data_IF_219550922501
#
_entry.id   IF_219550922501
#
_cell.length_a   1.000
_cell.length_b   1.000
_cell.length_c   1.000
_cell.angle_alpha   90.00
_cell.angle_beta   90.00
_cell.angle_gamma   90.00
#
_symmetry.space_group_name_H-M   'P 1'
#
loop_
_entity.id
_entity.type
_entity.pdbx_description
1 polymer ?
#
# COMPACT_ATOMS: atom_id res chain seq x y z
N UNK A 1 -54.03 -56.87 -60.65
CA UNK A 1 -54.58 -55.97 -60.25
C UNK A 1 -53.76 -55.00 -59.20
N UNK A 2 -52.85 -54.22 -59.27
CA UNK A 2 -52.02 -53.60 -58.63
C UNK A 2 -52.94 -52.57 -57.88
N UNK A 3 -52.34 -51.98 -56.83
CA UNK A 3 -52.39 -50.59 -55.62
C UNK A 3 -51.56 -49.77 -56.05
N UNK A 4 -52.08 -48.50 -56.08
CA UNK A 4 -51.21 -47.21 -56.44
C UNK A 4 -50.94 -46.09 -55.31
N UNK A 5 -49.74 -46.31 -54.86
CA UNK A 5 -49.63 -45.18 -53.70
C UNK A 5 -49.49 -43.82 -53.82
N UNK A 6 -49.53 -43.03 -52.82
CA UNK A 6 -49.63 -41.47 -53.42
C UNK A 6 -47.97 -41.61 -53.80
N UNK A 7 -47.59 -39.86 -54.12
CA UNK A 7 -46.02 -39.57 -53.89
C UNK A 7 -46.61 -38.57 -52.75
N UNK A 8 -45.78 -38.21 -51.65
CA UNK A 8 -45.37 -37.10 -50.76
C UNK A 8 -44.47 -36.17 -51.31
N UNK A 9 -45.13 -34.96 -51.52
CA UNK A 9 -44.59 -33.99 -51.80
C UNK A 9 -43.70 -33.36 -50.81
N UNK A 10 -42.50 -32.78 -51.46
CA UNK A 10 -41.24 -32.24 -50.62
C UNK A 10 -42.08 -30.85 -50.51
N UNK A 11 -42.24 -30.22 -49.34
CA UNK A 11 -42.72 -29.03 -48.45
C UNK A 11 -40.70 -28.02 -48.26
N UNK A 12 -40.95 -27.15 -49.02
CA UNK A 12 -39.91 -26.44 -49.46
C UNK A 12 -39.11 -25.46 -47.84
N UNK A 13 -37.91 -25.79 -48.26
CA UNK A 13 -36.67 -25.05 -46.97
C UNK A 13 -36.50 -23.83 -47.01
N UNK A 14 -37.90 -23.20 -47.27
CA UNK A 14 -38.04 -21.37 -46.56
C UNK A 14 -38.36 -21.54 -45.04
N UNK A 15 -38.69 -22.57 -44.17
CA UNK A 15 -39.11 -21.94 -43.07
C UNK A 15 -37.69 -22.13 -42.21
N UNK A 16 -36.88 -22.78 -42.22
CA UNK A 16 -35.64 -22.92 -41.25
C UNK A 16 -34.97 -21.35 -41.10
N UNK A 17 -35.09 -20.63 -41.86
CA UNK A 17 -33.84 -19.39 -41.83
C UNK A 17 -34.56 -18.03 -40.91
N UNK A 18 -35.81 -18.17 -40.59
CA UNK A 18 -36.75 -17.18 -39.91
C UNK A 18 -36.72 -17.20 -38.69
N UNK A 19 -36.83 -18.85 -37.97
CA UNK A 19 -36.81 -18.83 -37.08
C UNK A 19 -35.40 -18.71 -36.54
N UNK A 20 -33.96 -19.30 -36.90
CA UNK A 20 -32.87 -18.95 -36.65
C UNK A 20 -32.46 -17.31 -36.40
N UNK A 21 -33.34 -16.76 -36.56
CA UNK A 21 -33.34 -14.94 -37.23
C UNK A 21 -33.62 -14.53 -35.98
N UNK A 22 -34.80 -15.29 -35.49
CA UNK A 22 -35.36 -14.85 -34.03
C UNK A 22 -34.81 -14.72 -33.16
N UNK A 23 -33.85 -16.19 -32.85
CA UNK A 23 -33.27 -16.86 -31.89
C UNK A 23 -32.25 -16.39 -31.54
N UNK A 24 -31.25 -15.60 -32.79
CA UNK A 24 -30.10 -14.67 -32.38
C UNK A 24 -30.70 -13.64 -32.13
N UNK A 25 -31.50 -12.91 -32.17
CA UNK A 25 -32.06 -11.41 -31.82
C UNK A 25 -32.57 -11.34 -30.30
N UNK A 26 -32.89 -12.21 -30.47
CA UNK A 26 -33.66 -13.47 -28.53
C UNK A 26 -32.11 -13.02 -27.57
N UNK A 27 -31.20 -13.87 -28.57
CA UNK A 27 -30.02 -14.18 -27.93
C UNK A 27 -29.04 -12.88 -27.80
N UNK A 28 -28.56 -12.45 -28.48
CA UNK A 28 -27.97 -11.23 -28.59
C UNK A 28 -28.89 -9.79 -27.00
N UNK A 29 -29.88 -9.72 -27.13
CA UNK A 29 -30.38 -8.97 -26.21
C UNK A 29 -30.85 -9.30 -24.81
N UNK A 30 -30.65 -11.35 -24.77
CA UNK A 30 -30.25 -11.31 -23.18
C UNK A 30 -28.98 -11.41 -22.86
N UNK A 31 -27.84 -11.79 -24.12
CA UNK A 31 -26.61 -11.84 -23.42
C UNK A 31 -26.54 -10.32 -22.83
N UNK A 32 -26.93 -9.20 -23.81
CA UNK A 32 -26.97 -7.66 -23.53
C UNK A 32 -27.39 -7.30 -22.25
N UNK A 33 -28.75 -7.59 -21.55
CA UNK A 33 -29.13 -7.28 -20.60
C UNK A 33 -28.19 -8.11 -19.29
N UNK A 34 -28.01 -9.31 -18.99
CA UNK A 34 -26.81 -9.99 -18.65
C UNK A 34 -25.75 -9.46 -18.18
N UNK A 35 -25.13 -8.64 -19.29
CA UNK A 35 -24.06 -8.47 -19.18
C UNK A 35 -24.06 -6.17 -18.78
N UNK A 36 -25.35 -5.94 -18.84
CA UNK A 36 -25.42 -4.46 -18.32
C UNK A 36 -25.87 -4.84 -16.91
N UNK A 37 -26.50 -5.75 -16.55
CA UNK A 37 -26.55 -5.55 -15.33
C UNK A 37 -24.97 -6.64 -14.48
N UNK A 38 -24.51 -7.70 -14.65
CA UNK A 38 -23.02 -7.69 -14.15
C UNK A 38 -22.15 -6.32 -13.90
N UNK A 39 -21.96 -5.73 -15.11
CA UNK A 39 -21.41 -4.53 -15.23
C UNK A 39 -21.58 -3.54 -14.39
N UNK A 40 -22.64 -3.19 -14.41
CA UNK A 40 -23.17 -2.64 -12.65
C UNK A 40 -22.88 -3.03 -11.71
N UNK A 41 -22.83 -4.29 -11.50
CA UNK A 41 -22.74 -5.09 -10.24
C UNK A 41 -21.49 -4.86 -9.61
N UNK A 42 -20.59 -5.78 -10.69
CA UNK A 42 -18.91 -5.40 -10.57
C UNK A 42 -18.34 -4.08 -10.59
N UNK A 43 -19.10 -3.35 -11.40
CA UNK A 43 -18.71 -1.54 -11.75
C UNK A 43 -17.73 -1.95 -12.56
N UNK A 44 -17.61 -2.55 -13.52
CA UNK A 44 -16.80 -2.88 -14.59
C UNK A 44 -17.46 -2.87 -16.52
N UNK A 45 -16.47 -1.84 -16.71
CA UNK A 45 -17.22 -1.18 -18.40
C UNK A 45 -15.97 -1.64 -18.94
N UNK A 46 -16.97 -2.03 -20.83
CA UNK A 46 -15.66 -2.32 -21.68
C UNK A 46 -15.04 -1.13 -22.33
N UNK A 47 -13.81 -1.01 -22.76
CA UNK A 47 -13.47 -0.16 -23.67
C UNK A 47 -13.01 -0.60 -24.91
N UNK A 48 -12.89 0.34 -26.01
CA UNK A 48 -11.94 0.23 -26.97
C UNK A 48 -11.03 1.67 -27.78
N UNK A 49 -10.00 1.60 -28.32
CA UNK A 49 -9.74 2.48 -28.95
C UNK A 49 -8.86 1.63 -30.23
N UNK A 50 -9.36 2.20 -31.29
CA UNK A 50 -8.99 2.13 -32.64
C UNK A 50 -7.32 3.10 -33.25
N UNK A 51 -6.79 1.86 -33.68
CA UNK A 51 -5.28 2.65 -32.90
C UNK A 51 -4.96 3.19 -34.78
N UNK A 52 -5.88 3.43 -35.80
CA UNK A 52 -6.21 3.81 -36.77
C UNK A 52 -5.99 5.39 -36.56
N UNK A 53 -7.47 6.09 -36.13
CA UNK A 53 -7.66 7.21 -35.75
C UNK A 53 -7.46 7.84 -34.08
N UNK A 54 -7.33 6.79 -33.14
CA UNK A 54 -7.53 7.29 -31.86
C UNK A 54 -8.79 6.84 -31.34
N UNK A 55 -9.48 6.45 -32.15
CA UNK A 55 -11.34 7.07 -31.60
C UNK A 55 -11.37 5.82 -30.49
N UNK A 56 -11.89 6.42 -29.50
CA UNK A 56 -12.28 5.88 -28.32
C UNK A 56 -13.77 4.88 -28.36
N UNK A 57 -14.39 3.62 -27.96
CA UNK A 57 -15.46 4.21 -27.25
C UNK A 57 -15.82 3.03 -26.20
N UNK A 58 -16.90 3.43 -25.49
CA UNK A 58 -16.61 3.22 -24.13
C UNK A 58 -17.96 2.36 -23.84
N UNK A 59 -18.36 1.92 -23.07
CA UNK A 59 -19.93 0.96 -22.38
C UNK A 59 -20.47 2.15 -21.42
N UNK A 60 -22.02 2.01 -20.76
CA UNK A 60 -22.30 3.17 -19.78
C UNK A 60 -20.81 3.11 -19.16
N UNK A 61 -20.98 1.66 -18.03
CA UNK A 61 -20.43 2.13 -17.37
C UNK A 61 -18.77 2.51 -16.93
N UNK A 62 -18.18 2.93 -17.84
CA UNK A 62 -16.92 3.74 -18.14
C UNK A 62 -16.87 5.11 -18.11
N UNK A 63 -18.29 5.36 -18.62
CA UNK A 63 -18.78 6.86 -18.86
C UNK A 63 -19.07 7.22 -17.41
N UNK A 64 -19.48 6.47 -16.28
CA UNK A 64 -19.65 6.55 -15.34
C UNK A 64 -18.82 6.11 -13.84
N UNK A 65 -17.99 6.07 -14.61
CA UNK A 65 -16.14 5.70 -13.92
C UNK A 65 -15.72 6.72 -13.73
N UNK A 66 -15.59 7.49 -14.95
CA UNK A 66 -15.31 8.54 -15.29
C UNK A 66 -15.96 10.22 -14.59
N UNK A 67 -16.92 9.54 -14.49
CA UNK A 67 -18.16 10.64 -14.24
C UNK A 67 -17.82 11.69 -15.47
N UNK A 68 -18.57 11.23 -16.41
CA UNK A 68 -18.41 11.68 -17.55
C UNK A 68 -20.33 11.13 -18.44
N UNK A 69 -20.45 12.15 -19.08
CA UNK A 69 -22.39 12.01 -19.17
C UNK A 69 -22.55 11.07 -20.34
N UNK A 70 -22.73 9.62 -20.74
CA UNK A 70 -23.13 8.58 -21.51
C UNK A 70 -23.80 9.31 -22.82
N UNK A 71 -22.70 9.16 -24.08
CA UNK A 71 -23.26 9.80 -25.22
C UNK A 71 -22.20 11.11 -25.58
N UNK A 72 -21.62 11.68 -24.43
CA UNK A 72 -20.16 12.54 -25.03
C UNK A 72 -19.20 12.49 -25.48
N UNK A 73 -19.14 12.90 -26.88
CA UNK A 73 -17.87 12.63 -27.38
C UNK A 73 -16.60 12.41 -26.37
N UNK A 74 -15.82 11.57 -26.81
CA UNK A 74 -14.56 10.96 -26.00
C UNK A 74 -13.43 11.33 -27.19
N UNK A 75 -12.83 12.44 -26.38
CA UNK A 75 -11.31 12.90 -26.76
C UNK A 75 -10.54 12.65 -26.33
N UNK A 76 -9.53 11.39 -26.60
CA UNK A 76 -8.23 10.67 -25.75
C UNK A 76 -7.48 11.69 -25.40
N UNK A 77 -7.05 12.70 -25.71
CA UNK A 77 -6.01 13.77 -25.14
C UNK A 77 -6.75 14.08 -24.11
N UNK A 78 -8.20 14.54 -23.93
CA UNK A 78 -9.11 14.49 -22.63
C UNK A 78 -8.96 13.96 -21.60
N UNK A 79 -9.15 12.44 -22.31
CA UNK A 79 -9.46 11.54 -21.28
C UNK A 79 -8.00 11.17 -20.64
N UNK A 80 -7.00 11.40 -20.56
CA UNK A 80 -5.78 11.06 -20.63
C UNK A 80 -5.21 12.38 -19.37
N UNK A 81 -5.95 13.29 -19.21
CA UNK A 81 -5.29 14.53 -18.47
C UNK A 81 -6.24 13.99 -16.68
N UNK A 82 -7.10 13.05 -17.20
CA UNK A 82 -7.83 12.92 -15.95
C UNK A 82 -6.80 11.78 -15.01
N UNK A 83 -5.72 11.26 -15.45
CA UNK A 83 -4.50 10.01 -14.80
C UNK A 83 -3.84 11.02 -14.35
N UNK A 84 -3.20 10.80 -12.75
CA UNK A 84 -2.22 11.09 -12.23
C UNK A 84 -0.61 11.24 -13.71
N UNK A 85 0.05 11.85 -13.08
CA UNK A 85 1.08 11.82 -13.90
C UNK A 85 1.96 10.83 -14.19
N UNK A 86 1.75 10.03 -12.71
CA UNK A 86 2.89 8.91 -12.33
C UNK A 86 2.03 7.93 -13.53
N UNK A 87 0.71 7.66 -12.78
CA UNK A 87 0.07 6.62 -13.86
C UNK A 87 -0.19 6.73 -15.45
N UNK A 88 0.00 7.82 -15.82
CA UNK A 88 0.10 8.50 -17.19
C UNK A 88 1.65 7.84 -18.06
N UNK A 89 2.41 8.25 -17.27
CA UNK A 89 3.79 7.92 -17.68
C UNK A 89 3.61 6.18 -17.41
N UNK A 90 3.47 5.64 -16.92
CA UNK A 90 3.22 4.44 -16.86
C UNK A 90 2.23 3.68 -17.98
N UNK A 91 1.10 4.10 -18.00
CA UNK A 91 -0.03 3.57 -18.63
C UNK A 91 0.57 3.93 -20.17
N UNK A 92 1.18 4.97 -20.76
CA UNK A 92 2.33 5.13 -22.29
C UNK A 92 3.27 4.03 -22.58
N UNK A 93 4.13 4.18 -21.21
CA UNK A 93 5.00 2.70 -21.29
C UNK A 93 4.27 1.51 -21.99
N UNK A 94 3.20 1.04 -20.94
CA UNK A 94 3.07 -0.45 -21.06
C UNK A 94 2.31 -0.39 -22.46
N UNK A 95 1.27 0.69 -23.17
CA UNK A 95 0.73 0.34 -24.26
C UNK A 95 1.48 0.44 -25.45
N UNK A 96 2.75 1.34 -25.24
CA UNK A 96 3.63 0.98 -26.67
C UNK A 96 3.88 0.22 -26.60
N UNK A 97 4.36 -0.89 -25.26
CA UNK A 97 4.95 -2.36 -25.30
C UNK A 97 4.17 -3.01 -25.72
N UNK A 98 2.87 -3.20 -25.19
CA UNK A 98 1.59 -3.85 -25.69
C UNK A 98 1.29 -3.60 -27.50
N UNK A 99 1.49 -2.83 -27.97
CA UNK A 99 1.21 -2.54 -29.25
C UNK A 99 2.07 -3.38 -30.02
N UNK A 100 3.36 -2.78 -29.65
CA UNK A 100 4.55 -3.67 -30.33
C UNK A 100 5.14 -5.16 -30.29
N UNK A 101 4.29 -5.53 -29.43
CA UNK A 101 4.29 -6.90 -29.22
C UNK A 101 3.41 -7.80 -29.40
N UNK A 102 2.04 -7.19 -29.96
CA UNK A 102 0.62 -7.39 -30.05
C UNK A 102 0.46 -8.35 -28.77
N UNK A 103 1.02 -7.64 -27.75
CA UNK A 103 0.09 -8.32 -25.94
C UNK A 103 -0.79 -7.83 -25.74
N UNK A 104 -0.87 -8.13 -24.33
CA UNK A 104 -2.05 -7.40 -23.47
C UNK A 104 -1.00 -6.97 -22.06
N UNK A 105 -1.72 -5.79 -21.34
CA UNK A 105 -1.74 -5.58 -20.20
C UNK A 105 -2.05 -5.32 -18.86
N UNK A 106 -2.13 -4.96 -17.55
CA UNK A 106 -2.94 -4.65 -16.53
C UNK A 106 -1.91 -3.52 -15.79
N UNK A 107 -3.40 -2.56 -15.48
CA UNK A 107 -2.55 -1.48 -14.82
C UNK A 107 -3.36 -0.70 -13.94
N UNK A 108 -3.09 -0.47 -12.93
CA UNK A 108 -4.12 0.25 -11.46
C UNK A 108 -3.91 1.20 -11.32
N UNK A 109 -4.40 2.49 -12.01
CA UNK A 109 -4.18 3.78 -12.43
C UNK A 109 -5.43 4.75 -11.24
N UNK A 110 -4.37 5.45 -10.83
CA UNK A 110 -5.04 7.02 -10.37
C UNK A 110 -5.69 7.70 -11.09
N UNK A 111 -7.34 7.91 -10.79
CA UNK A 111 -7.87 8.85 -12.03
C UNK A 111 -8.40 9.81 -11.09
N UNK A 112 -8.61 11.82 -11.31
CA UNK A 112 -9.28 12.10 -11.27
C UNK A 112 -10.53 12.30 -12.22
N UNK A 113 -11.58 12.07 -11.76
CA UNK A 113 -12.60 12.43 -12.77
C UNK A 113 -12.95 13.01 -13.07
N UNK A 114 -13.62 13.89 -13.76
CA UNK A 114 -14.84 14.81 -14.81
C UNK A 114 -15.30 15.84 -13.54
N UNK A 115 -15.63 15.09 -12.44
CA UNK A 115 -16.42 15.75 -11.02
C UNK A 115 -15.52 16.22 -9.85
N UNK A 116 -13.98 15.99 -10.12
CA UNK A 116 -13.38 15.69 -9.03
C UNK A 116 -12.81 14.84 -8.26
N UNK A 117 -13.36 13.59 -8.35
CA UNK A 117 -13.52 12.64 -7.38
C UNK A 117 -11.98 11.54 -7.71
N UNK A 118 -11.63 11.53 -6.72
CA UNK A 118 -10.42 9.93 -6.72
C UNK A 118 -11.32 8.80 -6.48
N UNK A 119 -10.37 8.58 -8.10
CA UNK A 119 -10.92 6.58 -7.65
C UNK A 119 -9.55 6.00 -8.67
N UNK A 120 -9.44 4.47 -8.42
CA UNK A 120 -8.17 3.54 -8.75
C UNK A 120 -9.17 2.60 -9.57
N UNK A 121 -8.60 2.73 -10.81
CA UNK A 121 -9.59 1.96 -12.07
C UNK A 121 -8.56 0.93 -12.46
N UNK A 122 -8.94 -0.27 -12.35
CA UNK A 122 -7.69 -1.16 -13.00
C UNK A 122 -8.41 -1.23 -14.22
N UNK A 123 -7.25 -1.55 -15.48
CA UNK A 123 -7.09 -1.23 -16.93
C UNK A 123 -6.47 -2.74 -17.34
N UNK A 124 -7.45 -3.44 -17.39
CA UNK A 124 -7.00 -4.23 -19.04
C UNK A 124 -6.75 -3.97 -19.94
N UNK A 125 -5.68 -4.59 -20.72
CA UNK A 125 -6.05 -4.38 -22.15
C UNK A 125 -5.40 -5.13 -23.05
N UNK A 126 -5.84 -5.81 -24.39
CA UNK A 126 -5.62 -6.17 -25.19
C UNK A 126 -5.10 -5.66 -26.59
N UNK A 127 -4.25 -6.34 -27.13
CA UNK A 127 -4.03 -5.66 -28.63
C UNK A 127 -4.96 -6.94 -29.92
N UNK A 128 -5.80 -6.12 -30.35
CA UNK A 128 -6.28 -7.21 -32.10
C UNK A 128 -5.13 -6.73 -33.20
N UNK A 129 -4.65 -8.04 -33.75
CA UNK A 129 -3.98 -7.51 -34.88
C UNK A 129 -4.59 -8.47 -35.95
N UNK A 130 -4.41 -7.47 -37.31
CA UNK A 130 -4.73 -8.41 -38.29
C UNK A 130 -3.67 -8.29 -39.54
N UNK A 131 -2.97 -9.40 -39.83
CA UNK A 131 -1.87 -9.07 -40.80
C UNK A 131 -0.61 -9.36 -40.25
N UNK A 132 -0.75 -9.54 -38.74
CA UNK A 132 0.43 -9.28 -37.86
C UNK A 132 0.41 -7.63 -37.65
N UNK A 133 -0.46 -6.79 -37.91
CA UNK A 133 -0.26 -5.17 -37.67
C UNK A 133 -1.21 -4.96 -36.20
N UNK A 134 -1.00 -3.99 -35.52
CA UNK A 134 -2.37 -4.08 -34.55
C UNK A 134 -2.93 -2.59 -35.04
N UNK A 135 -4.11 -3.37 -34.69
CA UNK A 135 -5.52 -2.43 -35.42
C UNK A 135 -6.26 -1.89 -34.51
N UNK A 136 -5.91 -2.46 -33.25
CA UNK A 136 -7.26 -1.78 -31.88
C UNK A 136 -6.48 -2.01 -30.45
N UNK A 137 -6.59 -1.56 -29.69
CA UNK A 137 -6.70 -2.13 -28.07
C UNK A 137 -7.90 -1.81 -27.34
N UNK A 138 -8.42 -3.04 -26.64
CA UNK A 138 -9.76 -2.75 -26.24
C UNK A 138 -9.32 -3.75 -24.87
N UNK A 139 -10.23 -3.53 -24.05
CA UNK A 139 -10.38 -4.49 -22.54
C UNK A 139 -11.27 -3.98 -21.91
N UNK A 140 -10.87 -3.83 -20.54
CA UNK A 140 -11.99 -3.86 -19.24
C UNK A 140 -11.38 -2.42 -18.61
N UNK A 141 -12.35 -1.69 -17.37
CA UNK A 141 -11.81 -0.62 -16.65
C UNK A 141 -12.99 -0.92 -15.68
N UNK A 142 -12.56 -1.32 -14.23
CA UNK A 142 -12.99 -1.88 -13.05
C UNK A 142 -12.66 -0.61 -12.14
N UNK A 143 -13.71 -0.30 -11.31
CA UNK A 143 -13.31 0.69 -9.98
C UNK A 143 -12.82 -0.50 -9.14
N UNK A 144 -11.79 0.11 -8.60
CA UNK A 144 -11.01 -1.21 -7.87
C UNK A 144 -10.62 0.21 -6.29
N UNK A 145 -11.25 1.16 -5.87
CA UNK A 145 -10.90 2.15 -5.44
C UNK A 145 -10.70 1.35 -3.79
N UNK A 146 -12.58 0.71 -3.38
CA UNK A 146 -12.27 -0.30 -2.47
C UNK A 146 -11.43 -1.16 -1.94
N UNK A 147 -11.25 -1.60 -2.99
CA UNK A 147 -10.10 -2.84 -2.41
C UNK A 147 -8.67 -2.22 -2.64
N UNK A 148 -8.45 -1.23 -3.45
CA UNK A 148 -7.26 -0.59 -2.83
C UNK A 148 -6.78 -0.20 -1.69
N UNK A 149 -7.88 0.53 -0.94
CA UNK A 149 -7.62 1.90 0.11
C UNK A 149 -8.44 0.57 1.04
N UNK A 150 -8.61 -0.69 0.85
CA UNK A 150 -8.94 -1.13 1.80
C UNK A 150 -7.15 -2.49 1.93
N UNK A 151 -6.71 -2.70 1.23
CA UNK A 151 -5.37 -2.83 0.97
C UNK A 151 -4.30 -1.81 1.84
N UNK A 152 -4.21 -0.59 1.47
CA UNK A 152 -3.64 0.37 2.19
C UNK A 152 -3.95 0.35 3.58
N UNK A 153 -4.89 0.29 3.95
CA UNK A 153 -5.70 0.25 5.52
C UNK A 153 -5.10 -1.09 6.19
N UNK A 154 -5.07 -2.38 5.34
CA UNK A 154 -4.47 -3.64 6.51
C UNK A 154 -3.28 -2.94 6.21
N UNK A 155 -2.14 -2.50 5.29
CA UNK A 155 -0.78 -2.45 5.36
C UNK A 155 -0.88 -1.64 6.91
N UNK A 156 -1.64 -0.43 7.07
CA UNK A 156 -1.22 0.81 7.65
C UNK A 156 -0.95 -0.01 9.28
N UNK A 157 -2.02 -0.94 8.93
CA UNK A 157 -2.37 -1.14 10.50
C UNK A 157 -1.53 -2.41 10.83
N UNK A 158 -0.95 -2.87 9.78
CA UNK A 158 -0.25 -4.13 9.84
C UNK A 158 1.74 -3.50 9.88
N UNK A 159 1.76 -2.10 9.76
CA UNK A 159 3.08 -1.49 9.60
C UNK A 159 3.46 -0.74 10.88
N UNK A 160 1.91 -0.07 11.70
CA UNK A 160 1.81 1.31 12.29
C UNK A 160 1.22 0.99 13.61
N UNK A 161 1.82 1.40 14.79
CA UNK A 161 1.00 0.73 15.92
C UNK A 161 -0.34 1.84 16.41
N UNK A 162 -1.26 1.66 16.03
CA UNK A 162 -2.74 2.12 15.76
C UNK A 162 -3.05 3.31 17.17
N UNK A 163 -1.99 3.83 18.55
CA UNK A 163 -2.56 4.34 19.75
C UNK A 163 -1.58 5.52 19.43
N UNK A 164 -0.26 5.23 18.81
CA UNK A 164 0.57 6.41 18.77
C UNK A 164 0.99 6.98 17.37
N UNK A 165 0.28 6.05 16.34
CA UNK A 165 1.02 6.34 14.71
C UNK A 165 2.29 5.87 14.41
N UNK A 166 3.32 5.66 15.36
CA UNK A 166 4.86 5.14 15.35
C UNK A 166 4.44 3.62 14.38
N UNK A 167 5.87 3.25 13.46
CA UNK A 167 6.24 2.19 13.34
C UNK A 167 5.76 1.35 14.59
N UNK A 168 5.18 0.15 13.94
CA UNK A 168 5.00 -1.02 15.53
C UNK A 168 5.75 -2.03 15.60
N UNK A 169 5.83 -2.69 16.33
CA UNK A 169 6.88 -4.29 16.33
C UNK A 169 7.21 -4.82 14.96
N UNK A 170 6.04 -4.66 14.54
CA UNK A 170 6.80 -6.18 13.51
C UNK A 170 7.38 -5.20 11.83
N UNK A 171 7.29 -3.88 11.55
CA UNK A 171 8.11 -3.14 11.04
C UNK A 171 9.40 -2.62 11.42
N UNK A 172 9.40 -2.56 12.92
CA UNK A 172 10.36 -2.43 13.54
C UNK A 172 11.90 -3.60 13.44
N UNK A 173 11.31 -4.92 13.54
CA UNK A 173 11.77 -6.09 13.02
C UNK A 173 12.07 -6.52 11.72
N UNK A 174 11.14 -6.24 10.48
CA UNK A 174 11.65 -5.77 9.09
C UNK A 174 12.73 -5.18 8.66
N UNK A 175 12.61 -3.97 9.49
CA UNK A 175 13.66 -2.87 9.25
C UNK A 175 14.62 -3.20 9.37
N UNK A 176 15.10 -3.70 10.88
CA UNK A 176 16.18 -4.19 11.92
C UNK A 176 16.97 -5.27 10.91
N UNK A 177 16.23 -6.49 10.69
CA UNK A 177 16.63 -7.41 9.86
C UNK A 177 17.23 -7.43 8.44
N UNK A 178 16.37 -6.16 7.43
CA UNK A 178 16.85 -5.66 6.41
C UNK A 178 18.63 -4.78 6.45
N UNK A 179 18.45 -3.60 7.81
CA UNK A 179 19.35 -3.29 7.84
C UNK A 179 21.25 -4.36 7.95
N UNK A 180 20.46 -4.80 8.92
CA UNK A 180 21.79 -6.24 9.57
C UNK A 180 22.30 -6.98 9.03
N UNK A 181 21.31 -7.54 7.98
CA UNK A 181 21.31 -8.93 6.99
C UNK A 181 21.85 -8.15 5.47
N UNK A 182 21.66 -7.30 5.17
CA UNK A 182 22.32 -5.98 3.82
C UNK A 182 24.09 -6.11 4.03
N UNK A 183 24.75 -6.80 4.66
CA UNK A 183 25.98 -6.44 5.39
C UNK A 183 26.71 -5.01 5.40
N UNK A 184 25.72 -4.30 5.21
CA UNK A 184 25.58 -2.77 5.37
C UNK A 184 25.89 -2.30 6.79
N UNK A 185 25.97 -3.11 7.68
CA UNK A 185 25.39 -3.00 9.02
C UNK A 185 26.67 -2.07 10.17
N UNK A 186 28.04 -2.11 9.42
CA UNK A 186 28.71 -1.29 10.00
C UNK A 186 28.14 0.11 10.62
N UNK A 187 26.99 0.59 10.33
CA UNK A 187 26.58 2.44 10.22
C UNK A 187 25.64 2.37 10.84
N UNK A 188 24.91 0.93 11.44
CA UNK A 188 23.74 0.99 11.97
C UNK A 188 23.87 0.87 13.65
N UNK A 189 22.57 2.36 14.61
CA UNK A 189 23.02 1.85 15.53
C UNK A 189 21.38 1.97 16.19
N UNK A 190 21.14 1.26 16.94
CA UNK A 190 20.13 0.90 17.34
C UNK A 190 19.81 1.61 19.18
N UNK A 191 18.76 1.88 19.56
CA UNK A 191 18.30 2.84 20.66
C UNK A 191 16.86 1.89 21.18
N UNK A 192 16.73 1.69 22.43
CA UNK A 192 15.64 0.80 22.88
C UNK A 192 15.62 2.00 24.48
N UNK A 193 13.91 2.64 24.29
CA UNK A 193 13.66 3.37 25.26
C UNK A 193 12.53 2.90 25.42
N UNK A 194 12.41 3.15 27.30
CA UNK A 194 11.54 2.75 28.10
C UNK A 194 11.68 4.20 29.05
N UNK A 195 9.73 4.32 28.77
CA UNK A 195 9.16 5.23 29.85
C UNK A 195 9.25 5.02 31.19
N UNK A 196 10.09 5.88 31.93
CA UNK A 196 10.14 5.76 33.15
C UNK A 196 9.06 6.48 34.32
N UNK A 197 8.51 5.58 35.05
CA UNK A 197 7.26 6.00 35.60
C UNK A 197 5.92 6.07 34.96
N UNK A 198 5.90 5.30 33.90
CA UNK A 198 4.42 4.85 33.41
C UNK A 198 3.38 4.51 33.84
N UNK A 199 3.85 3.09 34.42
CA UNK A 199 2.83 2.19 35.60
C UNK A 199 2.42 3.46 36.45
N UNK A 200 3.52 3.77 37.16
CA UNK A 200 2.35 5.10 38.28
C UNK A 200 1.36 5.65 37.89
N UNK A 201 1.47 6.11 36.20
CA UNK A 201 0.87 6.96 35.44
C UNK A 201 -0.82 6.04 35.64
N UNK A 202 -0.51 4.89 34.94
CA UNK A 202 -1.47 3.72 35.15
C UNK A 202 -2.42 3.69 36.35
N UNK A 203 -1.61 3.13 36.98
CA UNK A 203 -1.52 3.16 38.63
C UNK A 203 -2.70 3.73 39.09
N UNK A 204 -2.16 5.33 38.80
CA UNK A 204 -2.60 6.22 39.55
C UNK A 204 -3.97 7.52 38.96
N UNK A 205 -3.70 7.55 37.62
CA UNK A 205 -4.33 8.26 37.16
C UNK A 205 -5.46 7.34 35.81
N UNK A 206 -5.30 6.18 35.64
CA UNK A 206 -5.63 5.32 34.74
C UNK A 206 -5.54 5.13 33.47
N UNK A 207 -5.81 4.17 32.87
CA UNK A 207 -5.46 3.83 31.22
C UNK A 207 -5.38 4.98 30.30
N UNK A 208 -6.63 5.51 30.44
CA UNK A 208 -6.76 6.62 29.29
C UNK A 208 -5.87 7.95 29.21
N UNK A 209 -5.46 8.38 30.68
CA UNK A 209 -3.98 9.02 30.72
C UNK A 209 -2.68 8.73 30.30
N UNK A 210 -2.78 7.44 30.34
CA UNK A 210 -1.58 6.39 30.22
C UNK A 210 -1.11 6.73 28.29
N UNK A 211 -2.93 6.66 28.10
CA UNK A 211 -2.81 6.15 26.74
C UNK A 211 -2.17 7.49 26.05
N UNK A 212 -2.73 9.20 26.20
CA UNK A 212 -2.15 10.06 26.29
C UNK A 212 -1.09 10.34 26.49
N UNK A 213 -0.04 9.67 27.55
CA UNK A 213 1.32 10.03 27.71
C UNK A 213 1.85 8.97 26.61
N UNK A 214 1.36 8.10 26.14
CA UNK A 214 2.21 7.53 24.74
C UNK A 214 2.01 7.87 23.92
N UNK A 215 0.77 8.76 23.37
CA UNK A 215 1.03 9.56 21.99
C UNK A 215 1.95 10.71 22.15
N UNK A 216 1.83 11.47 23.36
CA UNK A 216 2.89 12.53 23.84
C UNK A 216 4.26 12.25 24.15
N UNK A 217 4.78 11.16 24.45
CA UNK A 217 6.36 10.68 24.25
C UNK A 217 6.13 9.81 22.74
N UNK A 218 5.00 9.29 22.00
CA UNK A 218 5.48 9.15 20.60
C UNK A 218 6.26 10.49 19.93
N UNK A 219 5.38 11.65 20.12
CA UNK A 219 5.01 13.13 19.39
C UNK A 219 6.80 13.70 19.83
N UNK A 220 6.75 13.65 21.25
CA UNK A 220 8.06 13.81 21.21
C UNK A 220 9.73 13.25 21.20
N UNK A 221 9.47 11.99 21.07
CA UNK A 221 10.75 11.03 20.10
C UNK A 221 10.59 11.03 18.86
N UNK A 222 9.73 11.27 17.90
CA UNK A 222 9.56 11.62 16.74
C UNK A 222 10.26 13.18 16.62
N UNK A 223 9.94 13.80 17.26
CA UNK A 223 10.78 15.39 16.79
C UNK A 223 12.17 15.17 17.62
N UNK A 224 12.79 14.80 17.96
CA UNK A 224 13.93 14.82 18.97
C UNK A 224 14.82 13.61 18.79
N UNK A 225 14.00 12.63 17.99
CA UNK A 225 15.07 11.96 16.89
C UNK A 225 15.08 11.99 15.91
N UNK A 226 15.10 13.42 15.44
CA UNK A 226 15.69 13.70 13.67
C UNK A 226 16.90 13.46 13.11
N UNK A 227 16.97 12.31 12.30
CA UNK A 227 17.24 11.89 11.08
C UNK A 227 17.50 10.71 11.41
N UNK A 228 17.02 10.08 12.58
CA UNK A 228 16.41 8.69 12.51
C UNK A 228 15.96 7.78 11.25
N UNK A 229 16.60 6.46 10.76
CA UNK A 229 16.11 5.95 9.74
C UNK A 229 14.33 5.45 10.28
N UNK A 230 14.45 4.92 11.25
CA UNK A 230 12.87 4.43 12.19
C UNK A 230 12.89 5.02 13.27
N UNK A 231 11.34 5.64 13.54
CA UNK A 231 10.81 5.67 15.14
C UNK A 231 9.41 4.59 15.39
N UNK A 232 9.64 3.70 16.36
CA UNK A 232 8.66 2.48 16.70
C UNK A 232 8.51 2.35 17.90
N UNK A 233 7.18 2.16 18.24
CA UNK A 233 6.52 1.71 19.58
C UNK A 233 6.63 -0.14 19.82
N UNK A 234 7.31 -0.61 19.92
CA UNK A 234 7.56 -2.12 20.23
C UNK A 234 6.89 -2.98 21.37
N UNK A 235 6.33 -1.95 22.09
CA UNK A 235 4.86 -2.76 23.11
C UNK A 235 4.83 -1.66 24.30
N UNK A 236 3.87 -1.84 24.88
CA UNK A 236 3.63 -1.05 26.38
C UNK A 236 4.46 0.27 26.33
N UNK A 237 5.20 0.28 26.92
CA UNK A 237 5.66 1.47 27.04
C UNK A 237 7.36 1.65 26.24
N UNK A 238 7.70 0.65 25.79
CA UNK A 238 8.87 0.73 25.19
C UNK A 238 8.71 1.20 23.41
N UNK A 239 9.58 1.92 23.31
CA UNK A 239 9.87 2.40 22.02
C UNK A 239 11.48 2.47 21.37
N UNK A 240 11.63 2.34 19.83
CA UNK A 240 12.86 1.93 19.25
C UNK A 240 13.37 2.74 18.43
N UNK A 241 14.53 3.48 18.51
CA UNK A 241 14.63 4.12 17.45
C UNK A 241 15.79 3.80 16.52
N UNK A 242 16.25 3.56 15.11
CA UNK A 242 17.36 3.08 14.31
C UNK A 242 17.61 4.52 13.89
N UNK A 243 19.07 4.69 13.21
CA UNK A 243 19.89 5.51 13.21
C UNK A 243 20.98 4.93 12.00
N UNK A 244 20.80 5.05 10.60
CA UNK A 244 21.52 4.22 9.71
C UNK A 244 22.60 5.21 9.19
N UNK A 245 23.79 5.20 9.24
CA UNK A 245 25.03 5.76 8.40
C UNK A 245 25.20 7.14 9.53
N UNK A 246 25.30 6.93 10.98
CA UNK A 246 25.29 8.35 11.88
C UNK A 246 26.63 7.77 12.38
N UNK A 247 27.04 9.22 12.88
CA UNK A 247 28.61 8.75 13.48
C UNK A 247 27.96 8.59 15.27
N UNK A 248 28.93 8.19 15.83
CA UNK A 248 28.66 7.80 17.56
C UNK A 248 28.37 9.30 18.17
N UNK A 249 29.02 10.24 17.68
CA UNK A 249 28.68 11.58 18.41
C UNK A 249 26.96 12.39 18.05
N UNK A 250 26.82 11.93 16.72
CA UNK A 250 25.43 12.13 16.61
C UNK A 250 24.13 11.81 17.06
N UNK A 251 24.39 10.09 17.32
CA UNK A 251 24.08 9.37 17.99
C UNK A 251 23.86 9.53 19.60
N UNK A 252 25.06 10.03 20.28
CA UNK A 252 25.04 10.23 21.86
C UNK A 252 23.96 11.64 21.61
N UNK A 253 24.25 12.72 20.76
CA UNK A 253 23.41 13.57 20.67
C UNK A 253 22.16 13.75 20.50
N UNK A 254 21.26 12.51 19.92
CA UNK A 254 20.34 12.72 19.87
C UNK A 254 19.60 11.47 20.92
N UNK A 255 20.18 10.66 21.63
CA UNK A 255 20.66 10.26 22.67
C UNK A 255 19.80 10.72 24.11
N UNK A 256 20.92 12.00 24.13
CA UNK A 256 20.65 12.78 25.12
C UNK A 256 19.25 14.32 24.68
N UNK A 257 19.06 14.56 23.38
CA UNK A 257 18.08 15.09 23.16
C UNK A 257 16.49 14.24 23.44
N UNK A 258 17.09 13.05 23.41
CA UNK A 258 15.68 12.07 23.76
C UNK A 258 15.51 12.25 25.16
N UNK A 259 16.27 12.00 25.59
CA UNK A 259 15.96 11.46 27.74
C UNK A 259 15.65 13.36 27.80
N UNK A 260 16.04 14.62 27.26
CA UNK A 260 15.66 15.96 27.74
C UNK A 260 13.94 15.76 27.42
N UNK A 261 13.37 15.63 26.30
CA UNK A 261 12.42 15.66 25.73
C UNK A 261 11.67 14.68 26.05
N UNK A 262 11.83 13.71 27.08
CA UNK A 262 10.73 12.69 27.31
C UNK A 262 10.92 13.24 29.21
N UNK A 263 11.27 14.06 29.59
CA UNK A 263 11.59 14.44 31.30
C UNK A 263 10.25 15.70 31.38
N UNK A 264 8.61 15.59 31.53
CA UNK A 264 7.75 15.92 31.70
C UNK A 264 7.02 15.27 32.92
N UNK A 265 6.12 16.48 33.62
CA UNK A 265 4.76 15.67 34.29
C UNK A 265 3.34 15.52 33.77
N UNK A 266 2.73 13.91 34.22
CA UNK A 266 1.57 13.71 33.87
C UNK A 266 0.62 13.98 35.07
N UNK A 267 -0.15 15.23 35.07
CA UNK A 267 -0.69 15.86 35.81
C UNK A 267 -0.07 16.27 36.61
N UNK A 268 0.09 16.31 38.01
CA UNK A 268 0.53 17.73 39.50
C UNK A 268 1.85 16.96 39.64
N UNK A 269 1.86 15.57 39.78
CA UNK A 269 2.98 15.22 40.63
C UNK A 269 3.52 13.62 40.25
N UNK A 270 3.14 13.63 39.03
CA UNK A 270 3.74 11.95 38.30
C UNK A 270 4.65 12.31 37.48
N UNK A 271 6.52 12.61 37.66
CA UNK A 271 7.54 13.16 36.82
C UNK A 271 7.52 11.56 36.08
N UNK A 272 7.30 12.04 34.08
CA UNK A 272 8.15 10.22 33.40
C UNK A 272 9.15 11.21 32.77
N UNK A 273 10.34 10.44 32.35
CA UNK A 273 11.47 10.23 31.94
C UNK A 273 11.68 9.04 30.75
N UNK A 274 12.70 9.15 30.93
CA UNK A 274 13.35 8.17 29.83
C UNK A 274 14.31 6.97 29.87
N UNK A 275 14.58 5.87 30.02
CA UNK A 275 15.83 5.16 30.08
C UNK A 275 16.04 4.52 29.08
N UNK A 276 17.02 4.68 28.21
CA UNK A 276 17.61 4.37 27.28
C UNK A 276 18.92 3.12 26.69
N UNK A 277 18.46 2.15 26.63
CA UNK A 277 20.12 1.63 25.59
C UNK A 277 20.34 1.76 24.21
N UNK A 278 21.76 2.35 23.96
CA UNK A 278 22.22 2.65 22.87
C UNK A 278 23.34 1.23 22.32
N UNK A 279 23.17 0.66 21.41
CA UNK A 279 23.88 -0.63 20.78
C UNK A 279 24.69 0.08 19.55
N UNK A 280 25.60 -0.62 18.76
CA UNK A 280 26.07 -0.38 17.30
C UNK A 280 26.10 -1.34 16.96
N UNK A 281 26.00 -1.98 15.61
CA UNK A 281 26.08 -3.00 14.52
C UNK A 281 27.56 -3.16 14.08
N UNK A 282 28.23 -4.29 14.85
CA UNK A 282 29.18 -4.48 14.41
C UNK A 282 29.23 -5.24 13.21
N UNK A 283 30.87 -5.96 12.97
CA UNK A 283 31.08 -6.57 11.93
C UNK A 283 30.15 -8.25 12.36
N UNK A 284 29.27 -8.75 11.67
CA UNK A 284 28.93 -10.20 12.34
C UNK A 284 27.73 -9.76 13.07
N UNK A 285 27.21 -8.72 13.55
CA UNK A 285 26.27 -8.48 14.38
C UNK A 285 24.62 -8.84 13.87
N UNK A 286 24.34 -9.57 14.70
CA UNK A 286 22.44 -10.06 14.26
C UNK A 286 21.74 -9.44 15.15
N UNK A 287 20.39 -8.89 14.01
CA UNK A 287 19.25 -8.24 14.14
C UNK A 287 18.91 -9.00 15.96
N UNK A 288 19.49 -10.36 16.45
CA UNK A 288 18.92 -10.66 17.78
C UNK A 288 20.41 -10.04 19.01
N UNK A 289 21.21 -10.26 18.27
CA UNK A 289 22.72 -10.01 19.26
C UNK A 289 22.63 -8.17 19.69
N UNK A 290 21.92 -7.14 18.38
CA UNK A 290 21.95 -5.96 18.61
C UNK A 290 20.98 -5.44 19.31
N UNK A 291 19.85 -6.49 19.46
CA UNK A 291 18.61 -5.93 20.44
C UNK A 291 18.91 -6.33 21.85
N UNK A 292 19.79 -7.01 22.22
CA UNK A 292 19.82 -7.68 23.24
C UNK A 292 20.97 -7.02 24.05
N UNK A 293 21.80 -6.40 22.78
CA UNK A 293 22.80 -5.63 23.52
C UNK A 293 22.29 -3.87 24.26
N UNK A 294 21.33 -3.73 23.43
CA UNK A 294 20.79 -1.89 23.35
C UNK A 294 19.64 -2.54 24.86
N UNK A 295 19.09 -3.57 24.86
CA UNK A 295 18.52 -3.90 25.81
C UNK A 295 19.03 -3.83 27.33
N UNK A 296 20.53 -4.83 27.36
CA UNK A 296 21.11 -4.45 28.22
C UNK A 296 21.69 -3.36 28.63
N UNK A 297 22.13 -2.79 27.65
CA UNK A 297 22.44 -0.91 27.74
C UNK A 297 21.15 -0.15 28.82
N UNK A 298 19.95 -0.51 28.06
CA UNK A 298 18.67 0.04 28.59
C UNK A 298 18.39 -0.17 30.33
N UNK A 299 18.62 -2.16 30.66
CA UNK A 299 18.71 -2.12 31.97
C UNK A 299 19.80 -1.58 32.82
N UNK A 300 20.92 -1.11 32.27
CA UNK A 300 22.08 -0.42 33.30
C UNK A 300 21.65 0.83 33.16
N UNK A 301 20.74 1.46 32.23
CA UNK A 301 20.29 3.00 32.30
C UNK A 301 19.58 3.09 33.76
N UNK A 302 18.21 1.92 33.62
CA UNK A 302 17.81 1.91 34.79
C UNK A 302 17.88 1.80 35.81
N UNK A 303 18.72 0.96 36.01
CA UNK A 303 19.87 0.66 37.61
C UNK A 303 20.66 1.62 37.88
N UNK A 304 20.97 2.40 36.77
CA UNK A 304 22.15 3.99 37.35
C UNK A 304 21.18 4.70 37.97
N UNK A 305 19.79 4.73 37.95
CA UNK A 305 18.83 5.52 38.48
C UNK A 305 18.13 6.51 37.33
N UNK A 306 18.05 5.78 36.47
CA UNK A 306 16.39 6.09 35.32
C UNK A 306 17.04 7.47 34.90
N UNK A 307 16.15 8.11 33.93
CA UNK A 307 16.47 9.19 32.89
C UNK A 307 17.81 9.75 32.34
N UNK A 308 18.54 8.50 31.60
CA UNK A 308 19.60 8.76 30.83
C UNK A 308 19.76 7.56 30.13
N UNK A 309 20.50 8.19 29.19
CA UNK A 309 21.15 7.06 28.58
C UNK A 309 22.55 5.81 28.39
N UNK A 310 22.52 4.87 28.60
CA UNK A 310 23.81 4.24 28.16
C UNK A 310 24.52 3.34 27.28
N UNK A 311 25.32 3.90 26.68
CA UNK A 311 25.98 2.52 25.32
C UNK A 311 26.29 1.47 25.92
N UNK A 312 26.00 0.35 24.71
CA UNK A 312 27.16 -0.99 24.70
C UNK A 312 28.39 -0.89 24.59
N UNK A 313 29.17 -1.07 25.46
CA UNK A 313 30.36 -1.70 25.34
C UNK A 313 30.77 -2.76 24.82
N UNK A 314 31.19 -3.27 23.96
CA UNK A 314 31.47 -4.92 24.00
C UNK A 314 32.65 -5.15 25.21
N UNK A 315 32.53 -5.96 25.88
CA UNK A 315 33.67 -6.11 26.95
C UNK A 315 35.22 -6.10 26.23
N UNK A 316 36.04 -5.11 26.79
CA UNK A 316 37.19 -5.17 26.65
C UNK A 316 38.15 -6.49 26.37
N UNK A 317 38.58 -6.61 24.91
CA UNK A 317 39.37 -7.54 25.16
C UNK A 317 40.89 -7.65 25.68
N UNK A 318 40.92 -6.57 26.67
CA UNK A 318 42.13 -6.26 27.50
C UNK A 318 41.92 -6.95 29.14
N UNK A 319 41.80 -7.96 29.12
CA UNK A 319 41.70 -8.49 30.05
C UNK A 319 42.57 -10.38 29.81
N UNK A 320 43.22 -10.72 29.26
CA UNK A 320 44.23 -11.76 28.95
C UNK A 320 45.73 -12.01 29.29
#
# INVERSE_FOLDING_TARGET
MPSSSPVRKRSSRTDTVEVDRIDLASDVYHLKKVFDSCSKAARIGAWECSLADERLWWTDMVYELFDVDPGTPLVRDEIVTMYSAETLSQLKRLRSAAIEQLGSFSLDAEVITRKGNRRWIRITARVESENGKAVRIFGLKQDVTLEIMMLKEIRHRADFDHLTGLANRFRFHERLDTLVGSGLATDCALLLVDLDGFKRVNDSLGHRVGDSCLIEAARRLNFAAEGADLVSRIGGDEFAVIYRSASIQQVETAANRIVAAMQWNAGDDIALGASIGVAWAGSGSTSASLYEEADRAMYRAKASGRNRFVVHQPPSLDAA
#
